data_IF_149335815313
#
_entry.id   IF_149335815313
#
_cell.length_a   1.000
_cell.length_b   1.000
_cell.length_c   1.000
_cell.angle_alpha   90.00
_cell.angle_beta   90.00
_cell.angle_gamma   90.00
#
_symmetry.space_group_name_H-M   'P 1'
#
loop_
_entity.id
_entity.type
_entity.pdbx_description
1 polymer ?
#
# COMPACT_ATOMS: atom_id res chain seq x y z
N UNK A 1 -35.82 12.51 13.53
CA UNK A 1 -34.80 12.05 13.36
C UNK A 1 -33.79 12.72 14.20
N UNK A 2 -34.01 13.99 14.50
CA UNK A 2 -32.63 14.50 15.34
C UNK A 2 -33.08 14.78 16.92
N UNK A 3 -34.42 14.12 17.97
CA UNK A 3 -35.02 13.96 18.74
C UNK A 3 -34.72 12.40 19.00
N UNK A 4 -34.65 11.23 17.76
CA UNK A 4 -34.49 10.16 18.21
C UNK A 4 -32.39 9.78 18.42
N UNK A 5 -32.09 10.78 17.18
CA UNK A 5 -30.54 10.51 17.82
C UNK A 5 -29.75 11.31 19.03
N UNK A 6 -30.44 12.31 19.59
CA UNK A 6 -30.57 12.40 21.01
C UNK A 6 -30.67 11.49 21.59
N UNK A 7 -31.67 10.97 22.16
CA UNK A 7 -32.30 9.98 22.68
C UNK A 7 -31.11 8.96 22.82
N UNK A 8 -31.04 8.19 21.52
CA UNK A 8 -30.00 7.49 21.00
C UNK A 8 -28.58 7.34 22.01
N UNK A 9 -27.83 8.92 21.67
CA UNK A 9 -26.75 9.19 21.90
C UNK A 9 -26.82 9.64 23.80
N UNK A 10 -28.18 10.16 23.83
CA UNK A 10 -28.45 10.10 25.90
C UNK A 10 -28.15 8.53 26.05
N UNK A 11 -28.40 7.45 25.47
CA UNK A 11 -29.02 6.09 26.30
C UNK A 11 -27.19 5.27 25.91
N UNK A 12 -26.33 5.56 24.60
CA UNK A 12 -25.17 5.52 24.70
C UNK A 12 -23.90 6.14 25.70
N UNK A 13 -24.62 7.04 25.58
CA UNK A 13 -23.75 8.53 26.94
C UNK A 13 -23.55 7.22 28.56
N UNK A 14 -24.96 7.27 28.62
CA UNK A 14 -25.09 6.86 29.93
C UNK A 14 -24.38 5.09 30.16
N UNK A 15 -24.96 4.52 29.08
CA UNK A 15 -24.70 3.12 29.58
C UNK A 15 -22.74 3.34 29.21
N UNK A 16 -21.92 4.16 28.81
CA UNK A 16 -20.65 4.46 28.74
C UNK A 16 -20.31 4.86 29.98
N UNK A 17 -21.06 5.33 30.88
CA UNK A 17 -20.51 6.08 31.97
C UNK A 17 -20.90 4.99 32.96
N UNK A 18 -22.04 4.28 33.03
CA UNK A 18 -22.23 2.98 33.63
C UNK A 18 -21.51 1.68 33.60
N UNK A 19 -20.89 1.77 31.97
CA UNK A 19 -19.74 0.42 31.84
C UNK A 19 -18.30 1.43 32.85
N UNK A 20 -17.97 2.17 32.92
CA UNK A 20 -16.66 2.85 33.21
C UNK A 20 -16.92 2.78 34.62
N UNK A 21 -18.09 3.24 35.78
CA UNK A 21 -18.38 3.10 37.10
C UNK A 21 -18.13 2.18 37.66
N UNK A 22 -19.37 0.79 36.70
CA UNK A 22 -19.12 -0.71 37.59
C UNK A 22 -17.76 -1.51 36.40
N UNK A 23 -16.97 -0.84 35.70
CA UNK A 23 -15.65 -1.86 35.36
C UNK A 23 -14.69 -0.73 36.22
N UNK A 24 -14.87 -0.03 37.51
CA UNK A 24 -13.56 1.00 37.68
C UNK A 24 -12.92 -0.13 38.80
N UNK A 25 -12.94 -1.17 38.77
CA UNK A 25 -12.09 -2.51 39.73
C UNK A 25 -10.37 -2.32 39.26
N UNK A 26 -9.81 -1.42 40.48
CA UNK A 26 -8.35 -1.29 40.22
C UNK A 26 -7.66 -2.57 39.94
N UNK A 27 -6.95 -2.39 39.06
CA UNK A 27 -5.90 -3.75 38.64
C UNK A 27 -4.66 -3.61 39.10
N UNK A 28 -3.53 -3.96 39.19
CA UNK A 28 -2.35 -4.14 39.00
C UNK A 28 -1.82 -5.34 38.56
N UNK A 29 -0.49 -4.64 37.93
CA UNK A 29 -0.40 -5.57 37.19
C UNK A 29 1.05 -6.12 36.74
N UNK A 30 1.11 -7.18 36.77
CA UNK A 30 2.89 -7.91 37.22
C UNK A 30 3.83 -7.58 36.07
N UNK A 31 4.61 -6.71 35.54
CA UNK A 31 5.26 -6.38 34.55
C UNK A 31 6.70 -6.84 35.00
N UNK A 32 7.55 -7.63 34.25
CA UNK A 32 8.83 -8.20 34.57
C UNK A 32 9.29 -8.30 36.43
N UNK A 33 8.57 -9.09 37.11
CA UNK A 33 8.28 -9.00 38.50
C UNK A 33 8.19 -7.74 38.95
N UNK A 34 7.65 -6.39 38.55
CA UNK A 34 7.67 -5.36 39.38
C UNK A 34 5.50 -4.82 39.32
N UNK A 35 4.99 -4.80 40.17
CA UNK A 35 3.66 -4.66 40.42
C UNK A 35 3.64 -2.94 39.82
N UNK A 36 2.61 -2.61 38.83
CA UNK A 36 2.12 -1.04 38.36
C UNK A 36 1.29 -0.44 39.96
N UNK A 37 1.45 0.76 40.07
CA UNK A 37 0.26 0.86 40.85
C UNK A 37 -1.07 0.47 40.37
N UNK A 38 -1.84 0.66 41.11
CA UNK A 38 -3.96 0.30 40.80
C UNK A 38 -4.11 1.39 39.73
N UNK A 39 -4.46 0.66 38.85
CA UNK A 39 -4.84 1.92 37.80
C UNK A 39 -6.29 1.22 37.24
N UNK A 40 -7.36 1.86 37.07
CA UNK A 40 -8.45 1.45 36.48
C UNK A 40 -8.02 0.15 34.94
N UNK A 41 -9.12 -0.49 34.99
CA UNK A 41 -8.78 -1.54 33.78
C UNK A 41 -8.90 -0.85 32.57
N UNK A 42 -9.73 -0.06 32.33
CA UNK A 42 -9.67 0.97 31.15
C UNK A 42 -9.15 1.24 30.71
N UNK A 43 -8.09 1.75 31.49
CA UNK A 43 -6.79 2.55 30.67
C UNK A 43 -5.62 1.54 30.56
N UNK A 44 -5.47 0.50 30.97
CA UNK A 44 -4.59 -0.89 30.58
C UNK A 44 -5.46 -1.33 29.02
N UNK A 45 -6.53 -1.46 28.90
CA UNK A 45 -7.14 -2.04 27.84
C UNK A 45 -6.82 -0.56 26.50
N UNK A 46 -7.28 0.79 26.81
CA UNK A 46 -6.58 1.52 25.75
C UNK A 46 -5.33 1.52 25.77
N UNK A 47 -4.18 1.24 26.84
CA UNK A 47 -3.07 1.38 26.42
C UNK A 47 -2.42 0.09 25.41
N UNK A 48 -3.17 -1.33 25.95
CA UNK A 48 -3.22 -2.18 24.91
C UNK A 48 -3.44 -2.16 23.64
N UNK A 49 -4.59 -1.53 23.32
CA UNK A 49 -5.52 -1.49 21.96
C UNK A 49 -4.23 -0.42 21.18
N UNK A 50 -3.94 0.35 21.62
CA UNK A 50 -3.35 1.76 21.26
C UNK A 50 -1.38 0.65 20.69
N UNK A 51 -0.93 -0.02 21.94
CA UNK A 51 -0.22 -1.16 21.64
C UNK A 51 -0.09 -1.52 20.18
N UNK A 52 -1.36 -1.94 20.23
CA UNK A 52 -1.52 -3.16 18.52
C UNK A 52 -1.95 -2.21 17.82
N UNK A 53 -2.17 -1.38 17.82
CA UNK A 53 -1.94 -0.83 16.83
C UNK A 53 -1.27 0.16 16.24
N UNK A 54 -0.13 0.42 16.63
CA UNK A 54 0.79 1.10 16.73
C UNK A 54 2.01 -0.09 16.25
N UNK A 55 2.25 -1.33 16.78
CA UNK A 55 2.59 -2.51 16.31
C UNK A 55 2.43 -3.21 15.14
N UNK A 56 0.74 -3.31 14.56
CA UNK A 56 0.22 -3.50 13.30
C UNK A 56 0.92 -2.21 12.56
N UNK A 57 0.96 -0.98 12.65
CA UNK A 57 1.06 0.07 11.93
C UNK A 57 2.38 0.19 11.17
N UNK A 58 3.43 -0.14 12.42
CA UNK A 58 5.21 -0.66 12.05
C UNK A 58 5.05 -1.96 11.18
N UNK A 59 4.34 -3.16 11.13
CA UNK A 59 4.54 -3.95 10.48
C UNK A 59 4.06 -3.60 8.40
N UNK A 60 2.94 -3.16 8.97
CA UNK A 60 2.28 -2.50 7.57
C UNK A 60 3.31 -1.28 7.03
N UNK A 61 4.03 -0.88 7.38
CA UNK A 61 5.33 0.28 6.77
C UNK A 61 6.03 -0.38 6.30
N UNK A 62 6.72 -1.74 7.05
CA UNK A 62 7.94 -2.20 6.60
C UNK A 62 6.76 -2.78 4.99
N UNK A 63 5.73 -3.41 4.72
CA UNK A 63 5.73 -4.04 4.02
C UNK A 63 4.87 -3.03 2.56
N UNK A 64 4.58 -1.95 3.16
CA UNK A 64 4.04 -0.91 1.98
C UNK A 64 5.43 -0.42 1.51
N UNK A 65 6.43 -0.70 2.08
CA UNK A 65 7.81 0.06 1.29
C UNK A 65 8.65 -0.70 0.66
N UNK A 66 8.19 -2.17 1.16
CA UNK A 66 8.82 -3.18 0.53
C UNK A 66 8.00 -3.18 -1.19
N UNK A 67 7.06 -3.26 -0.91
CA UNK A 67 5.88 -3.11 -2.26
C UNK A 67 6.07 -1.79 -3.09
N UNK A 68 6.77 -0.76 -2.48
CA UNK A 68 6.83 0.39 -3.85
C UNK A 68 7.89 0.23 -3.87
N UNK A 69 9.39 -0.26 -3.13
CA UNK A 69 10.46 -0.69 -3.81
C UNK A 69 10.42 -1.29 -5.00
N UNK A 70 9.90 -2.72 -4.84
CA UNK A 70 9.57 -3.35 -5.96
C UNK A 70 8.83 -2.50 -7.41
N UNK A 71 7.07 -2.39 -7.32
CA UNK A 71 6.33 -1.38 -8.56
C UNK A 71 7.82 -0.48 -8.92
N UNK A 72 8.66 0.30 -7.93
CA UNK A 72 9.52 1.10 -9.42
C UNK A 72 10.47 -0.01 -9.79
N UNK A 73 10.81 -0.46 -9.18
CA UNK A 73 11.94 -1.53 -10.07
C UNK A 73 11.21 -2.23 -11.22
N UNK A 74 10.17 -2.82 -10.94
CA UNK A 74 9.27 -3.46 -12.18
C UNK A 74 8.71 -2.49 -13.37
N UNK A 75 8.76 -1.26 -13.09
CA UNK A 75 8.03 -0.03 -14.11
C UNK A 75 9.49 0.48 -14.84
N UNK A 76 10.71 0.34 -14.41
CA UNK A 76 12.06 0.50 -14.89
C UNK A 76 12.48 -0.80 -16.03
N UNK A 77 11.89 -1.42 -14.91
CA UNK A 77 11.90 -2.94 -16.46
C UNK A 77 11.13 -3.16 -17.55
N UNK A 78 10.20 -3.17 -17.10
CA UNK A 78 9.05 -2.45 -18.23
C UNK A 78 9.48 -1.46 -19.27
N UNK A 79 9.85 -0.22 -18.57
CA UNK A 79 10.50 0.85 -19.52
C UNK A 79 11.49 0.64 -20.57
N UNK A 80 12.44 -0.19 -20.00
CA UNK A 80 13.66 -0.75 -20.52
C UNK A 80 13.23 -1.80 -21.48
N UNK A 81 12.43 -2.90 -21.26
CA UNK A 81 11.86 -3.71 -22.43
C UNK A 81 11.56 -2.71 -23.37
N UNK A 82 10.47 -2.07 -23.41
CA UNK A 82 9.58 -1.42 -24.20
C UNK A 82 10.62 -0.38 -25.26
N UNK A 83 11.51 0.17 -24.82
CA UNK A 83 12.60 0.85 -24.96
C UNK A 83 13.62 -0.06 -26.67
N UNK A 84 13.76 -1.52 -25.62
CA UNK A 84 14.49 -2.07 -26.63
C UNK A 84 13.67 -2.74 -27.94
N UNK A 85 12.24 -2.97 -27.64
CA UNK A 85 11.73 -3.81 -28.80
C UNK A 85 11.15 -2.46 -29.67
N UNK A 86 11.32 -0.97 -28.93
CA UNK A 86 11.41 -0.14 -29.88
C UNK A 86 12.69 -0.28 -31.06
N UNK A 87 13.87 -0.38 -30.20
CA UNK A 87 14.95 -0.18 -30.72
C UNK A 87 15.01 -1.18 -32.28
N UNK A 88 14.53 -2.35 -31.42
CA UNK A 88 14.73 -3.87 -32.67
C UNK A 88 13.80 -3.50 -33.87
N UNK A 89 12.59 -2.76 -33.61
CA UNK A 89 11.62 -2.64 -34.33
C UNK A 89 12.03 -1.59 -35.33
N UNK A 90 12.57 -0.27 -35.03
CA UNK A 90 13.08 0.71 -35.97
C UNK A 90 13.94 -0.29 -36.67
N UNK A 91 15.06 -1.04 -36.22
CA UNK A 91 15.86 -1.58 -37.11
C UNK A 91 15.38 -2.41 -38.02
N UNK A 92 14.52 -3.31 -37.68
CA UNK A 92 13.90 -3.86 -38.92
C UNK A 92 12.92 -3.49 -39.96
N UNK A 93 12.81 -1.99 -39.61
CA UNK A 93 12.25 -1.29 -40.70
C UNK A 93 13.11 -1.33 -41.76
N UNK A 94 13.93 -0.39 -40.72
CA UNK A 94 15.57 0.58 -41.67
C UNK A 94 15.85 -0.90 -42.48
N UNK A 95 16.04 -2.23 -42.34
CA UNK A 95 16.74 -2.94 -43.19
C UNK A 95 15.44 -3.21 -44.47
N UNK A 96 14.36 -3.92 -44.17
CA UNK A 96 13.80 -3.69 -45.04
C UNK A 96 13.03 -2.51 -45.36
N UNK A 97 13.50 -1.58 -45.46
CA UNK A 97 13.32 -0.29 -46.65
C UNK A 97 15.04 -0.41 -47.38
N UNK A 98 15.86 -0.74 -47.11
CA UNK A 98 17.23 -0.96 -47.66
C UNK A 98 17.14 -2.09 -48.69
N UNK A 99 16.59 -3.08 -48.06
CA UNK A 99 16.30 -4.51 -49.32
C UNK A 99 14.83 -3.71 -50.32
N UNK A 100 14.11 -2.73 -49.89
CA UNK A 100 13.01 -2.41 -51.64
C UNK A 100 14.07 -1.47 -51.99
N UNK A 101 14.83 -0.53 -51.53
CA UNK A 101 15.61 -0.05 -52.19
C UNK A 101 16.64 -0.58 -53.16
N UNK A 102 17.20 -1.21 -53.11
CA UNK A 102 18.49 -2.43 -53.37
C UNK A 102 17.62 -2.98 -54.38
N UNK A 103 16.44 -3.54 -54.82
CA UNK A 103 15.50 -3.98 -55.42
C UNK A 103 14.68 -2.79 -56.51
N UNK A 104 14.70 -1.62 -56.00
CA UNK A 104 14.18 -0.89 -56.84
C UNK A 104 15.40 -0.28 -58.00
N UNK A 105 16.64 -0.41 -56.99
CA UNK A 105 17.82 -0.16 -58.12
C UNK A 105 17.93 -0.71 -59.33
N UNK A 106 17.75 -2.29 -58.96
CA UNK A 106 18.15 -3.47 -59.89
C UNK A 106 17.57 -3.64 -61.08
N UNK A 107 15.51 -3.07 -60.93
CA UNK A 107 14.70 -3.05 -61.50
C UNK A 107 14.89 -2.04 -62.47
N UNK A 108 15.45 -0.80 -62.08
CA UNK A 108 15.73 0.58 -62.92
C UNK A 108 16.82 -0.11 -63.60
N UNK A 109 17.66 -1.13 -63.44
CA UNK A 109 19.40 -1.17 -64.31
C UNK A 109 19.10 -2.53 -65.45
N UNK A 110 17.90 -2.82 -64.96
CA UNK A 110 17.36 -4.31 -65.69
C UNK A 110 16.49 -4.01 -67.23
N UNK A 111 15.95 -2.74 -67.21
CA UNK A 111 14.89 -2.38 -67.99
C UNK A 111 15.43 -2.01 -69.07
N UNK A 112 15.72 -2.40 -70.70
CA UNK A 112 16.34 -1.90 -71.62
C UNK A 112 15.18 -1.52 -72.45
N UNK A 113 15.78 -0.36 -73.10
CA UNK A 113 14.74 0.19 -73.94
C UNK A 113 14.90 -0.30 -75.61
#
# INVERSE_FOLDING_TARGET
MKKVKFIILLIVLFSIVAFVWSNQEPVSIKFFGKASPKTPFIFVLLATLILGAILASIIDLGRMTRLQIENRRQKKIVKRLEQELATIRKLSVEEVEREIREAEEIEKTEEPE
#
